data_IF_042776616164
#
_entry.id   IF_042776616164
#
_cell.length_a   1.000
_cell.length_b   1.000
_cell.length_c   1.000
_cell.angle_alpha   90.00
_cell.angle_beta   90.00
_cell.angle_gamma   90.00
#
_symmetry.space_group_name_H-M   'P 1'
#
loop_
_entity.id
_entity.type
_entity.pdbx_description
1 polymer ?
#
# COMPACT_ATOMS: atom_id res chain seq x y z
N UNK A 1 28.17 -51.28 -51.99
CA UNK A 1 27.00 -50.72 -51.64
C UNK A 1 27.08 -50.16 -49.94
N UNK A 2 26.78 -48.44 -50.66
CA UNK A 2 27.12 -47.19 -49.46
C UNK A 2 25.86 -47.66 -48.38
N UNK A 3 26.51 -47.59 -47.02
CA UNK A 3 25.80 -47.81 -45.68
C UNK A 3 24.73 -46.47 -45.98
N UNK A 4 23.17 -46.67 -46.17
CA UNK A 4 22.27 -45.91 -45.36
C UNK A 4 22.03 -45.45 -44.34
N UNK A 5 22.59 -46.57 -43.26
CA UNK A 5 22.53 -46.77 -42.03
C UNK A 5 23.07 -45.50 -41.09
N UNK A 6 24.11 -45.03 -42.00
CA UNK A 6 25.11 -43.93 -41.11
C UNK A 6 24.72 -42.59 -41.42
N UNK A 7 23.63 -42.32 -42.06
CA UNK A 7 23.49 -41.12 -42.27
C UNK A 7 22.41 -40.65 -41.14
N UNK A 8 21.40 -41.99 -41.16
CA UNK A 8 20.02 -41.57 -40.48
C UNK A 8 20.49 -41.76 -38.91
N UNK A 9 21.55 -42.22 -38.18
CA UNK A 9 22.08 -42.36 -37.09
C UNK A 9 22.76 -40.78 -36.84
N UNK A 10 23.35 -40.44 -37.89
CA UNK A 10 23.86 -38.96 -37.30
C UNK A 10 22.94 -37.72 -37.38
N UNK A 11 21.93 -37.72 -37.99
CA UNK A 11 20.97 -37.23 -38.28
C UNK A 11 20.22 -37.32 -35.93
N UNK A 12 20.28 -38.27 -36.04
CA UNK A 12 19.51 -38.77 -34.96
C UNK A 12 20.28 -38.03 -33.71
N UNK A 13 21.48 -38.50 -33.53
CA UNK A 13 22.17 -37.54 -32.61
C UNK A 13 22.44 -36.42 -32.92
N UNK A 14 22.51 -35.93 -33.87
CA UNK A 14 22.54 -34.34 -33.81
C UNK A 14 21.42 -33.43 -33.22
N UNK A 15 20.01 -34.20 -33.58
CA UNK A 15 18.58 -33.88 -32.77
C UNK A 15 18.65 -34.00 -31.17
N UNK A 16 19.22 -35.02 -30.92
CA UNK A 16 19.50 -35.59 -29.54
C UNK A 16 19.78 -34.51 -29.15
N UNK A 17 21.11 -33.89 -29.15
CA UNK A 17 21.95 -33.23 -28.50
C UNK A 17 21.43 -31.52 -28.86
N UNK A 18 20.94 -31.54 -29.83
CA UNK A 18 20.26 -30.06 -30.07
C UNK A 18 19.01 -29.78 -28.85
N UNK A 19 18.50 -31.20 -28.65
CA UNK A 19 17.23 -31.44 -27.52
C UNK A 19 18.05 -31.17 -25.66
N UNK A 20 19.18 -31.90 -26.21
CA UNK A 20 19.47 -32.04 -24.48
C UNK A 20 20.14 -30.07 -24.44
N UNK A 21 20.69 -29.52 -25.33
CA UNK A 21 20.80 -28.19 -25.12
C UNK A 21 19.77 -27.04 -24.85
N UNK A 22 18.03 -27.66 -25.09
CA UNK A 22 17.40 -27.26 -24.66
C UNK A 22 16.36 -27.19 -23.77
N UNK A 23 17.26 -28.00 -22.31
CA UNK A 23 17.00 -27.96 -21.46
C UNK A 23 17.83 -27.04 -20.32
N UNK A 24 17.02 -25.98 -20.32
CA UNK A 24 17.08 -25.12 -19.43
C UNK A 24 16.73 -25.72 -18.42
N UNK A 25 18.14 -25.46 -17.31
CA UNK A 25 18.50 -26.19 -15.86
C UNK A 25 17.74 -24.93 -15.21
N UNK A 26 16.70 -25.31 -15.04
CA UNK A 26 15.75 -24.35 -13.79
C UNK A 26 17.01 -24.41 -12.88
N UNK A 27 17.62 -23.42 -12.20
CA UNK A 27 18.61 -23.46 -11.11
C UNK A 27 17.46 -23.41 -9.78
N UNK A 28 17.69 -24.73 -9.00
CA UNK A 28 16.37 -24.97 -8.15
C UNK A 28 16.90 -24.61 -6.57
N UNK A 29 16.59 -22.96 -6.37
CA UNK A 29 16.55 -22.78 -4.82
C UNK A 29 16.34 -23.72 -3.81
N UNK A 30 16.49 -24.00 -2.98
CA UNK A 30 15.84 -24.45 -1.64
C UNK A 30 16.75 -23.76 -0.37
N UNK A 31 15.77 -23.62 0.92
CA UNK A 31 16.33 -22.58 1.88
C UNK A 31 16.19 -24.33 3.02
N UNK A 32 17.11 -24.62 3.52
CA UNK A 32 17.53 -25.66 4.41
C UNK A 32 17.83 -25.03 5.73
N UNK A 33 16.72 -24.80 6.99
CA UNK A 33 17.70 -24.52 8.28
C UNK A 33 18.61 -22.96 8.19
N UNK A 34 18.17 -22.09 7.42
CA UNK A 34 18.25 -20.81 7.14
C UNK A 34 19.46 -20.57 6.10
N UNK A 35 20.26 -21.76 5.79
CA UNK A 35 20.91 -21.75 4.40
C UNK A 35 20.42 -21.83 2.90
N UNK A 36 20.93 -20.69 2.25
CA UNK A 36 20.43 -20.46 0.79
C UNK A 36 21.21 -21.45 -0.31
N UNK A 37 20.55 -22.38 -0.64
CA UNK A 37 21.46 -23.56 -1.52
C UNK A 37 20.74 -23.14 -3.33
N UNK A 38 21.68 -22.95 -3.99
CA UNK A 38 21.43 -22.75 -5.47
C UNK A 38 22.09 -24.61 -5.89
N UNK A 39 21.62 -25.33 -6.22
CA UNK A 39 21.73 -26.61 -6.68
C UNK A 39 22.88 -27.72 -5.80
N UNK A 40 21.88 -27.26 -4.52
CA UNK A 40 23.28 -27.78 -3.80
C UNK A 40 24.42 -27.53 -2.81
N UNK A 41 24.61 -26.11 -3.83
CA UNK A 41 25.90 -25.55 -3.06
C UNK A 41 25.16 -24.31 -2.18
N UNK A 42 25.87 -24.25 -1.20
CA UNK A 42 25.15 -22.79 -0.30
C UNK A 42 25.83 -21.30 -0.66
N UNK A 43 24.71 -20.38 -0.86
CA UNK A 43 25.22 -19.24 -1.47
C UNK A 43 24.98 -18.11 -0.57
N UNK A 44 24.52 -18.54 0.65
CA UNK A 44 24.77 -17.02 1.58
C UNK A 44 23.40 -17.55 2.86
N UNK A 45 22.99 -17.13 3.53
CA UNK A 45 22.06 -17.38 4.72
C UNK A 45 20.90 -16.32 4.66
N UNK A 46 19.62 -16.89 5.23
CA UNK A 46 18.50 -16.23 5.53
C UNK A 46 18.36 -16.10 7.16
N UNK A 47 17.95 -15.41 7.78
CA UNK A 47 17.46 -14.98 8.91
C UNK A 47 16.32 -14.48 9.28
N UNK A 48 15.43 -14.82 10.66
CA UNK A 48 13.97 -14.17 11.00
C UNK A 48 13.07 -14.82 10.18
N UNK A 49 11.74 -14.12 10.25
CA UNK A 49 10.67 -14.47 10.05
C UNK A 49 9.78 -13.31 9.63
N UNK A 50 8.72 -13.25 8.61
CA UNK A 50 7.47 -12.33 8.61
C UNK A 50 7.25 -11.34 9.70
N UNK A 51 7.51 -10.72 9.35
CA UNK A 51 7.70 -9.91 8.46
C UNK A 51 8.75 -9.22 8.00
N UNK A 52 9.93 -9.23 8.55
CA UNK A 52 11.31 -9.37 8.29
C UNK A 52 12.27 -10.39 8.71
N UNK A 53 12.87 -10.27 7.14
CA UNK A 53 14.28 -11.45 6.58
C UNK A 53 15.43 -10.70 6.57
N UNK A 54 16.71 -11.11 6.88
CA UNK A 54 17.76 -10.89 7.05
C UNK A 54 18.56 -11.81 6.15
N UNK A 55 19.18 -11.06 5.09
CA UNK A 55 20.09 -11.59 4.32
C UNK A 55 21.31 -11.97 4.67
N UNK A 56 22.45 -13.07 4.56
CA UNK A 56 23.50 -12.30 4.61
C UNK A 56 24.33 -13.31 3.17
N UNK A 57 25.33 -12.77 3.32
CA UNK A 57 26.38 -13.58 2.61
C UNK A 57 27.44 -14.18 2.89
N UNK A 58 28.03 -15.66 1.92
CA UNK A 58 28.30 -16.91 2.48
C UNK A 58 29.44 -16.85 3.87
N UNK A 59 30.57 -16.02 3.90
CA UNK A 59 30.85 -15.17 5.24
C UNK A 59 30.00 -14.47 6.40
N UNK A 60 29.07 -14.11 6.23
CA UNK A 60 28.47 -13.04 7.28
C UNK A 60 28.57 -11.74 7.19
N UNK A 61 29.88 -11.21 6.24
CA UNK A 61 30.23 -10.23 6.78
C UNK A 61 29.63 -9.03 6.24
N UNK A 62 28.22 -9.18 5.63
CA UNK A 62 27.79 -8.14 5.23
C UNK A 62 26.10 -9.11 5.11
N UNK A 63 25.37 -7.94 5.06
CA UNK A 63 23.96 -8.09 4.50
C UNK A 63 22.91 -7.37 4.33
N UNK A 64 21.58 -7.49 4.01
CA UNK A 64 20.54 -6.23 3.37
C UNK A 64 19.32 -7.14 4.56
N UNK A 65 18.77 -6.54 4.44
CA UNK A 65 16.85 -6.95 5.00
C UNK A 65 16.13 -6.94 4.06
N UNK A 66 15.21 -7.30 3.95
CA UNK A 66 13.69 -7.78 3.32
C UNK A 66 13.00 -7.58 4.31
N UNK A 67 12.17 -6.56 3.97
CA UNK A 67 11.17 -6.58 5.23
C UNK A 67 9.65 -6.42 4.30
N UNK A 68 8.98 -7.58 4.58
CA UNK A 68 7.53 -7.76 3.55
C UNK A 68 6.70 -6.20 4.31
N UNK A 69 5.77 -5.70 3.11
CA UNK A 69 4.72 -5.11 3.56
C UNK A 69 3.99 -5.12 2.90
N UNK A 70 2.78 -4.68 3.64
CA UNK A 70 1.22 -4.91 2.85
C UNK A 70 0.74 -4.07 3.04
N UNK A 71 -0.67 -3.86 1.94
CA UNK A 71 -1.58 -2.90 2.08
C UNK A 71 -2.60 -3.37 3.61
N UNK A 72 -2.72 -2.47 4.53
CA UNK A 72 -3.37 -3.04 5.53
C UNK A 72 -4.70 -2.83 4.89
N UNK A 73 -5.64 -3.90 5.61
CA UNK A 73 -7.22 -4.64 4.87
C UNK A 73 -7.11 -5.24 3.90
N UNK A 74 -6.11 -5.57 2.72
CA UNK A 74 -6.58 -5.85 1.23
C UNK A 74 -6.72 -7.10 1.41
N UNK A 75 -7.70 -7.04 0.20
CA UNK A 75 -8.21 -8.13 -0.40
C UNK A 75 -7.26 -9.27 -0.24
N UNK A 76 -7.71 -10.80 -0.17
CA UNK A 76 -6.79 -11.88 0.46
C UNK A 76 -5.92 -12.72 -0.44
N UNK A 77 -6.06 -11.51 -1.83
CA UNK A 77 -5.32 -12.23 -3.06
C UNK A 77 -4.12 -10.97 -3.17
N UNK A 78 -4.21 -9.96 -2.40
CA UNK A 78 -3.19 -9.01 -3.12
C UNK A 78 -2.09 -9.25 -2.32
N UNK A 79 -0.58 -9.38 -3.58
CA UNK A 79 0.19 -9.97 -2.76
C UNK A 79 1.04 -8.24 -1.87
N UNK A 80 1.71 -8.83 -1.37
CA UNK A 80 3.07 -8.16 -0.29
C UNK A 80 4.02 -7.32 -1.54
N UNK A 81 4.35 -6.56 -0.72
CA UNK A 81 5.82 -6.08 -1.68
C UNK A 81 7.05 -6.00 -0.04
N UNK A 82 8.35 -6.33 -1.14
CA UNK A 82 9.69 -6.48 -0.12
C UNK A 82 10.17 -4.90 -0.11
N UNK A 83 10.32 -4.67 0.91
CA UNK A 83 11.62 -3.29 1.09
C UNK A 83 12.47 -3.74 1.71
N UNK A 84 13.76 -3.09 0.93
CA UNK A 84 15.04 -3.50 0.80
C UNK A 84 15.78 -2.89 1.56
N UNK A 85 16.63 -2.76 2.53
CA UNK A 85 17.66 -1.85 3.16
C UNK A 85 18.83 -2.58 3.32
N UNK A 86 19.65 -1.41 3.57
CA UNK A 86 20.88 -1.63 3.92
C UNK A 86 21.20 -1.02 4.95
N UNK A 87 21.15 -2.25 5.93
CA UNK A 87 21.22 -1.56 7.36
C UNK A 87 22.49 -0.43 7.95
N UNK A 88 23.74 -0.79 6.90
CA UNK A 88 24.95 0.24 7.10
C UNK A 88 24.41 1.57 6.55
N UNK A 89 23.35 1.97 5.61
CA UNK A 89 22.86 3.12 5.33
C UNK A 89 21.77 3.85 5.93
N UNK A 90 21.26 3.15 6.31
CA UNK A 90 19.77 3.17 6.69
C UNK A 90 18.63 3.50 5.33
N UNK A 91 19.46 3.28 4.12
CA UNK A 91 18.55 3.64 2.59
C UNK A 91 18.04 2.43 2.23
N UNK A 92 16.87 2.77 2.11
CA UNK A 92 15.87 1.72 1.28
C UNK A 92 14.96 2.25 -0.15
N UNK A 93 14.48 1.03 -0.48
CA UNK A 93 13.84 0.75 -2.15
C UNK A 93 13.41 -0.40 -2.46
N UNK A 94 12.19 -0.31 -3.10
CA UNK A 94 11.00 -1.62 -2.82
C UNK A 94 11.26 -1.99 -4.42
N UNK A 95 10.52 -3.35 -4.20
CA UNK A 95 10.33 -4.18 -5.31
C UNK A 95 9.27 -5.23 -4.86
N UNK A 96 8.19 -5.22 -6.14
CA UNK A 96 6.87 -6.30 -6.38
C UNK A 96 7.31 -7.63 -6.47
N UNK A 97 6.22 -8.81 -5.85
CA UNK A 97 6.75 -10.10 -6.13
C UNK A 97 6.15 -10.14 -7.27
N UNK A 98 6.96 -10.52 -8.52
CA UNK A 98 6.24 -11.63 -9.39
C UNK A 98 5.15 -12.60 -9.25
N UNK A 99 3.92 -12.61 -9.74
CA UNK A 99 2.88 -13.69 -9.39
C UNK A 99 3.10 -15.14 -9.09
N UNK A 100 4.36 -15.40 -10.19
CA UNK A 100 4.58 -17.28 -10.75
C UNK A 100 5.09 -17.35 -9.32
N UNK A 101 6.62 -16.68 -8.36
CA UNK A 101 7.04 -17.45 -7.99
C UNK A 101 6.95 -17.02 -5.79
N UNK A 102 5.55 -16.65 -5.95
CA UNK A 102 5.19 -16.48 -4.40
C UNK A 102 4.12 -17.40 -3.97
N UNK A 103 4.77 -17.55 -2.79
CA UNK A 103 3.81 -18.95 -1.80
C UNK A 103 3.88 -18.14 -0.36
N UNK A 104 2.64 -18.01 -0.24
CA UNK A 104 2.24 -17.43 1.37
C UNK A 104 2.71 -18.37 2.40
N UNK A 105 3.22 -19.36 2.00
CA UNK A 105 3.87 -20.57 2.97
C UNK A 105 5.05 -20.73 3.47
N UNK A 106 5.82 -19.84 2.30
CA UNK A 106 7.34 -20.08 1.96
C UNK A 106 7.64 -18.66 1.29
N UNK A 107 7.47 -17.75 2.46
CA UNK A 107 8.17 -16.19 2.53
C UNK A 107 9.36 -15.83 2.06
N UNK A 108 10.00 -16.52 2.86
CA UNK A 108 11.79 -16.90 2.61
C UNK A 108 12.25 -16.95 1.19
N UNK A 109 12.12 -18.30 1.00
CA UNK A 109 11.63 -18.74 -0.42
C UNK A 109 11.42 -17.96 -1.79
N UNK A 110 9.99 -17.34 -1.29
CA UNK A 110 9.75 -16.00 -2.09
C UNK A 110 10.65 -15.19 -2.37
N UNK A 111 11.04 -14.76 -1.77
CA UNK A 111 11.70 -13.61 -1.04
C UNK A 111 13.57 -13.88 -2.02
N UNK A 112 13.71 -14.50 -1.90
CA UNK A 112 15.18 -14.82 -2.39
C UNK A 112 14.73 -15.42 -3.78
N UNK A 113 13.79 -15.95 -4.59
CA UNK A 113 13.77 -16.34 -5.67
C UNK A 113 13.43 -14.51 -6.49
N UNK A 114 12.84 -13.45 -5.59
CA UNK A 114 12.50 -12.35 -6.46
C UNK A 114 13.62 -11.93 -6.50
N UNK A 115 14.76 -11.51 -5.43
CA UNK A 115 16.65 -11.53 -5.79
C UNK A 115 17.06 -11.96 -6.69
N UNK A 116 16.85 -13.22 -6.53
CA UNK A 116 17.73 -14.15 -7.66
C UNK A 116 17.22 -13.50 -8.92
N UNK A 117 16.57 -13.51 -9.39
CA UNK A 117 15.22 -13.07 -10.53
C UNK A 117 15.77 -11.37 -11.14
N UNK A 118 16.16 -11.09 -10.00
CA UNK A 118 16.53 -9.35 -10.43
C UNK A 118 18.15 -9.45 -9.88
N UNK A 119 18.97 -10.10 -10.05
CA UNK A 119 20.48 -10.23 -10.08
C UNK A 119 20.75 -9.88 -8.77
N UNK A 120 20.39 -9.77 -7.82
CA UNK A 120 20.44 -9.00 -5.88
C UNK A 120 21.38 -10.16 -5.52
N UNK A 121 20.54 -11.57 -5.83
CA UNK A 121 21.16 -12.54 -5.39
C UNK A 121 22.07 -13.45 -6.47
N UNK A 122 23.20 -14.32 -6.66
CA UNK A 122 23.76 -14.52 -8.17
C UNK A 122 24.58 -16.53 -7.57
N UNK A 123 25.16 -17.06 -8.16
CA UNK A 123 25.55 -18.06 -7.73
C UNK A 123 26.72 -18.20 -6.73
N UNK A 124 27.18 -16.96 -7.13
CA UNK A 124 28.55 -16.19 -5.96
C UNK A 124 27.98 -15.52 -4.70
N UNK A 125 26.53 -15.57 -4.78
CA UNK A 125 26.11 -15.16 -2.85
C UNK A 125 25.81 -13.66 -3.46
N UNK A 126 25.11 -12.77 -2.30
CA UNK A 126 24.85 -11.42 -2.48
C UNK A 126 25.56 -10.15 -3.65
N UNK A 127 24.74 -10.23 -4.72
CA UNK A 127 25.41 -8.71 -5.45
C UNK A 127 25.36 -7.82 -5.06
N UNK A 128 26.24 -7.29 -3.47
CA UNK A 128 26.38 -5.90 -2.60
C UNK A 128 26.59 -4.80 -4.00
N UNK A 129 27.02 -4.66 -5.09
CA UNK A 129 27.04 -3.30 -6.05
C UNK A 129 25.66 -3.32 -6.34
N UNK A 130 24.90 -4.55 -7.01
CA UNK A 130 23.65 -4.14 -7.69
C UNK A 130 22.89 -4.14 -6.48
N UNK A 131 22.43 -4.11 -5.39
CA UNK A 131 22.14 -4.08 -4.48
C UNK A 131 22.17 -2.78 -3.89
N UNK A 132 23.59 -2.26 -4.00
CA UNK A 132 23.45 -0.39 -3.32
C UNK A 132 23.06 0.30 -4.10
N UNK A 133 23.19 -0.01 -5.80
CA UNK A 133 22.95 0.76 -6.84
C UNK A 133 21.68 1.04 -7.00
N UNK A 134 20.68 -0.17 -6.79
CA UNK A 134 18.93 -0.03 -6.60
C UNK A 134 18.92 0.63 -5.42
N UNK A 135 19.39 0.55 -4.25
CA UNK A 135 18.75 1.05 -2.76
C UNK A 135 18.90 2.74 -3.60
N UNK A 136 20.40 2.83 -3.82
CA UNK A 136 20.54 4.25 -3.85
C UNK A 136 20.50 4.58 -5.03
N UNK A 137 19.47 4.18 -6.03
CA UNK A 137 18.82 4.84 -6.91
C UNK A 137 17.50 5.28 -7.10
N UNK A 138 16.87 5.61 -8.21
CA UNK A 138 15.19 6.25 -8.01
C UNK A 138 14.50 5.40 -6.99
N UNK A 139 13.41 6.11 -6.53
CA UNK A 139 12.74 5.13 -5.71
C UNK A 139 11.65 5.13 -6.75
N UNK A 140 11.05 3.61 -6.40
CA UNK A 140 10.30 2.40 -7.17
C UNK A 140 8.80 3.30 -7.07
N UNK A 141 8.54 4.06 -5.75
CA UNK A 141 7.38 4.46 -5.29
C UNK A 141 6.22 3.46 -5.20
N UNK A 142 6.47 2.16 -4.74
CA UNK A 142 5.70 0.87 -4.73
C UNK A 142 4.52 1.53 -3.72
N UNK A 143 5.59 1.68 -2.65
CA UNK A 143 4.86 2.13 -1.16
C UNK A 143 3.66 3.25 -1.54
N UNK A 144 4.02 4.57 -2.12
CA UNK A 144 3.15 5.27 -2.71
C UNK A 144 2.38 4.98 -3.70
N UNK A 145 2.39 4.16 -4.67
CA UNK A 145 1.54 3.72 -5.61
C UNK A 145 0.59 2.54 -4.85
N UNK A 146 0.82 1.76 -3.64
CA UNK A 146 -0.43 0.72 -3.28
C UNK A 146 -1.04 1.18 -2.09
N UNK A 147 0.08 2.30 -1.66
CA UNK A 147 -0.67 3.24 0.29
C UNK A 147 -1.09 4.56 -0.53
N UNK A 148 -0.58 4.63 -1.88
CA UNK A 148 -1.59 6.03 -2.28
C UNK A 148 -3.48 5.90 -2.14
N UNK A 149 -3.98 4.95 -1.83
CA UNK A 149 -4.99 5.07 -1.36
C UNK A 149 -5.07 5.14 0.13
N UNK A 150 -4.15 4.22 1.27
CA UNK A 150 -4.02 4.21 1.95
C UNK A 150 -3.36 4.67 3.60
N UNK A 151 -2.35 5.68 3.01
CA UNK A 151 -2.20 6.91 3.51
C UNK A 151 -3.15 7.85 3.97
N UNK A 152 -4.54 7.83 3.10
CA UNK A 152 -5.13 8.68 3.45
C UNK A 152 -6.47 7.72 5.16
N UNK A 153 -6.26 7.07 4.95
CA UNK A 153 -6.76 6.25 6.39
C UNK A 153 -5.94 6.12 7.72
N UNK A 154 -4.48 5.95 7.48
CA UNK A 154 -3.62 5.72 8.47
C UNK A 154 -3.22 7.25 8.95
N UNK A 155 -3.15 8.09 7.75
CA UNK A 155 -3.14 9.04 8.30
C UNK A 155 -4.24 9.73 8.68
N UNK A 156 -5.75 9.79 8.37
CA UNK A 156 -6.59 9.94 8.99
C UNK A 156 -6.91 9.36 10.62
N UNK A 157 -6.01 8.39 10.99
CA UNK A 157 -6.75 7.70 12.30
C UNK A 157 -5.24 8.65 13.04
N UNK A 158 -4.46 8.59 12.91
CA UNK A 158 -3.15 9.54 13.48
C UNK A 158 -3.03 11.04 13.15
N UNK A 159 -4.05 11.71 12.20
CA UNK A 159 -4.26 13.00 12.28
C UNK A 159 -5.62 12.99 12.98
N UNK A 160 -6.48 12.33 12.93
CA UNK A 160 -7.32 12.35 14.28
C UNK A 160 -7.08 12.66 15.77
N UNK A 161 -6.43 11.71 16.15
CA UNK A 161 -5.29 11.78 17.29
C UNK A 161 -4.89 13.22 17.34
N UNK A 162 -4.18 14.07 16.17
CA UNK A 162 -3.70 15.13 16.31
C UNK A 162 -4.40 16.12 16.32
N UNK A 163 -5.85 16.25 15.75
CA UNK A 163 -6.80 16.97 16.14
C UNK A 163 -7.74 16.99 17.10
N UNK A 164 -7.72 15.81 18.01
CA UNK A 164 -9.15 15.07 18.81
C UNK A 164 -10.38 15.12 18.27
N UNK A 165 -10.66 14.82 17.01
CA UNK A 165 -12.02 15.23 16.77
C UNK A 165 -12.93 14.42 17.48
N UNK A 166 -14.25 14.85 17.30
CA UNK A 166 -15.61 14.33 18.09
C UNK A 166 -17.25 14.93 16.86
N UNK A 167 -18.01 13.68 16.77
CA UNK A 167 -19.06 13.80 16.23
C UNK A 167 -20.35 13.94 17.08
N UNK A 168 -21.10 15.05 17.29
CA UNK A 168 -22.40 14.70 18.24
C UNK A 168 -23.28 13.72 17.34
N UNK A 169 -24.09 13.41 17.88
CA UNK A 169 -25.53 12.73 17.82
C UNK A 169 -25.95 13.30 16.84
N UNK A 170 -26.09 14.67 16.50
CA UNK A 170 -26.63 15.90 15.59
C UNK A 170 -25.65 16.77 14.31
N UNK A 171 -24.60 15.70 14.05
CA UNK A 171 -23.80 15.66 13.23
C UNK A 171 -22.74 16.96 13.44
N UNK A 172 -23.08 17.80 14.55
CA UNK A 172 -21.80 19.00 15.40
C UNK A 172 -20.56 18.30 15.12
N UNK A 173 -19.25 18.95 14.48
CA UNK A 173 -17.87 18.59 14.17
C UNK A 173 -17.36 19.32 15.51
N UNK A 174 -16.50 18.83 16.24
CA UNK A 174 -16.20 19.36 17.42
C UNK A 174 -13.76 19.31 17.38
N UNK A 175 -13.50 20.05 17.73
CA UNK A 175 -12.00 19.93 17.71
C UNK A 175 -11.63 20.05 19.25
N UNK A 176 -11.44 19.04 19.73
CA UNK A 176 -10.94 19.26 21.17
C UNK A 176 -9.27 19.64 21.85
N UNK A 177 -8.79 20.32 20.86
CA UNK A 177 -7.51 20.69 20.65
C UNK A 177 -7.56 22.35 21.55
N UNK A 178 -8.80 22.55 21.39
CA UNK A 178 -9.30 23.76 22.38
C UNK A 178 -9.21 23.72 23.54
N UNK A 179 -8.10 23.99 24.87
CA UNK A 179 -7.98 23.91 26.06
C UNK A 179 -9.01 25.56 26.34
N UNK A 180 -10.33 25.20 26.07
CA UNK A 180 -11.17 26.45 25.76
C UNK A 180 -12.12 25.81 27.04
N UNK A 181 -13.15 26.50 28.02
CA UNK A 181 -13.72 25.76 29.00
C UNK A 181 -15.23 25.73 28.35
N UNK A 182 -14.96 26.27 27.63
CA UNK A 182 -16.99 26.74 27.32
C UNK A 182 -16.91 25.61 25.85
N UNK A 183 -17.68 24.20 25.82
CA UNK A 183 -17.98 23.71 24.68
C UNK A 183 -18.28 24.42 23.44
N UNK A 184 -18.86 25.22 23.52
CA UNK A 184 -19.24 26.06 22.18
C UNK A 184 -18.25 26.88 21.54
N UNK A 185 -16.69 26.57 22.20
CA UNK A 185 -15.60 27.03 21.34
C UNK A 185 -14.47 25.95 20.68
N UNK A 186 -15.38 24.56 20.39
CA UNK A 186 -15.00 23.58 20.31
C UNK A 186 -15.53 23.36 19.02
N UNK A 187 -16.69 23.58 18.70
CA UNK A 187 -17.50 23.44 17.51
C UNK A 187 -16.46 23.92 16.16
N UNK A 188 -16.50 23.07 14.84
CA UNK A 188 -15.56 23.69 14.14
C UNK A 188 -16.43 23.41 12.84
N UNK A 189 -17.40 23.02 12.72
CA UNK A 189 -18.55 22.98 12.17
C UNK A 189 -19.70 21.60 11.90
N UNK A 190 -20.34 21.24 10.81
CA UNK A 190 -20.80 20.35 10.30
C UNK A 190 -21.11 19.20 9.51
N UNK A 191 -21.63 18.27 9.80
CA UNK A 191 -21.44 17.02 8.89
C UNK A 191 -22.96 16.46 9.03
N UNK A 192 -23.75 16.24 7.60
CA UNK A 192 -24.93 16.13 7.50
C UNK A 192 -25.08 14.77 6.81
N UNK A 193 -25.91 13.74 7.04
CA UNK A 193 -26.28 12.80 6.04
C UNK A 193 -27.15 13.12 4.94
N UNK A 194 -27.58 13.30 3.92
CA UNK A 194 -28.39 13.70 3.00
C UNK A 194 -28.55 12.35 2.26
N UNK A 195 -29.96 12.16 2.20
CA UNK A 195 -30.25 10.75 1.17
C UNK A 195 -31.52 11.27 0.72
N UNK A 196 -31.98 10.93 -0.51
CA UNK A 196 -31.49 9.77 -1.55
C UNK A 196 -31.14 10.78 -2.97
N UNK A 197 -29.71 9.79 -3.53
CA UNK A 197 -29.67 9.75 -4.93
C UNK A 197 -30.80 8.91 -5.60
N UNK A 198 -31.09 9.13 -6.75
CA UNK A 198 -32.75 8.44 -7.04
C UNK A 198 -32.13 7.14 -7.34
N UNK A 199 -31.36 6.26 -6.72
CA UNK A 199 -31.03 4.76 -6.42
C UNK A 199 -30.76 4.27 -5.00
N UNK A 200 -31.04 5.33 -4.17
CA UNK A 200 -31.28 5.48 -2.75
C UNK A 200 -29.66 5.22 -2.45
N UNK A 201 -28.68 5.79 -2.99
CA UNK A 201 -27.18 5.56 -2.30
C UNK A 201 -26.96 6.56 -1.44
N UNK A 202 -26.56 6.60 -0.15
CA UNK A 202 -25.73 7.54 0.94
C UNK A 202 -24.75 8.55 0.15
N UNK A 203 -25.09 9.81 0.82
CA UNK A 203 -24.53 11.22 0.57
C UNK A 203 -24.07 12.03 1.56
N UNK A 204 -22.76 12.47 1.87
CA UNK A 204 -22.82 13.42 3.10
C UNK A 204 -22.36 14.96 2.67
N UNK A 205 -22.46 15.67 3.14
CA UNK A 205 -22.02 16.77 3.35
C UNK A 205 -21.56 17.05 4.38
N UNK A 206 -20.73 18.40 4.45
CA UNK A 206 -19.26 18.54 5.02
C UNK A 206 -19.63 20.25 5.14
N UNK A 207 -19.96 21.27 5.92
CA UNK A 207 -20.60 22.50 6.33
C UNK A 207 -19.34 23.23 7.27
N UNK A 208 -18.85 24.38 7.19
CA UNK A 208 -18.24 25.30 8.08
C UNK A 208 -18.68 25.88 9.02
N UNK A 209 -18.31 26.35 10.17
CA UNK A 209 -19.49 27.23 11.01
C UNK A 209 -20.64 28.25 10.16
N UNK A 210 -20.26 28.51 8.55
CA UNK A 210 -21.13 29.96 7.78
C UNK A 210 -21.99 28.75 7.28
N UNK A 211 -22.15 27.34 7.03
CA UNK A 211 -23.18 27.14 6.88
C UNK A 211 -22.86 27.06 5.19
N UNK A 212 -21.24 27.24 4.83
CA UNK A 212 -20.79 26.96 3.42
C UNK A 212 -20.03 25.83 3.38
N UNK A 213 -20.58 24.85 2.47
CA UNK A 213 -20.08 23.11 1.53
C UNK A 213 -18.39 23.74 1.55
N UNK A 214 -17.96 22.58 2.30
CA UNK A 214 -16.29 22.25 1.90
C UNK A 214 -16.47 21.15 1.47
N UNK A 215 -17.25 19.91 1.63
CA UNK A 215 -17.39 18.89 1.18
C UNK A 215 -18.39 18.54 0.29
N UNK A 216 -18.70 16.86 -0.14
CA UNK A 216 -20.09 15.93 -0.70
C UNK A 216 -18.99 14.84 -1.04
N UNK A 217 -19.79 13.97 0.15
CA UNK A 217 -18.85 12.41 0.19
C UNK A 217 -20.01 11.28 -0.69
N UNK A 218 -19.57 10.87 -1.78
CA UNK A 218 -20.68 9.72 -2.11
C UNK A 218 -19.78 8.06 -2.03
N UNK A 219 -21.29 7.26 -1.68
CA UNK A 219 -21.35 5.63 -1.45
C UNK A 219 -20.59 4.96 -2.58
N UNK A 220 -21.55 5.62 -3.95
CA UNK A 220 -21.42 4.90 -5.15
C UNK A 220 -22.13 5.61 -6.30
N UNK A 221 -21.72 5.92 -7.36
CA UNK A 221 -22.10 6.57 -8.28
C UNK A 221 -22.83 8.19 -7.95
N UNK A 222 -21.37 8.92 -7.76
CA UNK A 222 -22.25 10.07 -7.41
C UNK A 222 -21.29 11.07 -8.86
N UNK A 223 -22.51 11.86 -8.82
CA UNK A 223 -22.39 13.34 -9.80
C UNK A 223 -21.99 14.54 -9.33
N UNK A 224 -20.97 15.10 -9.62
CA UNK A 224 -20.63 16.72 -8.47
C UNK A 224 -21.01 17.64 -9.96
N UNK A 225 -21.55 18.81 -9.82
CA UNK A 225 -21.42 19.95 -10.88
C UNK A 225 -20.05 20.41 -11.30
N UNK A 226 -19.47 20.24 -12.05
CA UNK A 226 -18.23 21.05 -12.57
C UNK A 226 -17.20 19.39 -12.60
N UNK A 227 -17.78 18.23 -12.06
CA UNK A 227 -17.20 16.84 -12.13
C UNK A 227 -17.35 16.10 -13.23
N UNK A 228 -16.77 15.57 -14.24
CA UNK A 228 -17.34 14.95 -15.55
C UNK A 228 -17.17 13.54 -14.76
N UNK A 229 -16.94 12.82 -13.56
CA UNK A 229 -16.70 11.39 -13.29
C UNK A 229 -17.57 11.02 -12.19
N UNK A 230 -17.92 9.71 -12.61
CA UNK A 230 -18.57 8.97 -11.38
C UNK A 230 -17.64 8.71 -9.83
N UNK A 231 -18.15 9.30 -8.57
CA UNK A 231 -17.51 9.57 -7.59
C UNK A 231 -17.96 8.07 -6.30
N UNK A 232 -17.01 7.40 -6.11
CA UNK A 232 -17.46 6.17 -5.71
C UNK A 232 -16.81 6.14 -4.13
N UNK A 233 -16.92 6.24 -3.23
CA UNK A 233 -16.26 6.06 -1.81
C UNK A 233 -15.58 7.20 -1.30
N UNK A 234 -15.79 8.39 -2.34
CA UNK A 234 -15.30 9.53 -2.59
C UNK A 234 -15.81 10.12 -2.02
N UNK A 235 -14.98 11.91 -1.56
CA UNK A 235 -15.30 13.30 -1.68
C UNK A 235 -14.78 13.99 -2.38
N UNK A 236 -15.66 14.79 -2.64
CA UNK A 236 -14.91 16.23 -3.74
C UNK A 236 -15.42 17.63 -2.81
N UNK A 237 -14.89 18.50 -2.70
CA UNK A 237 -14.30 19.27 -2.21
C UNK A 237 -14.52 20.94 -2.97
N UNK A 238 -15.32 22.10 -2.69
CA UNK A 238 -15.54 22.66 -3.15
C UNK A 238 -14.42 23.65 -4.63
N UNK A 239 -13.45 23.41 -4.10
CA UNK A 239 -12.19 23.30 -5.20
C UNK A 239 -11.99 22.27 -6.20
N UNK A 240 -13.17 21.52 -6.41
CA UNK A 240 -12.92 19.99 -6.69
C UNK A 240 -11.81 19.01 -6.78
N UNK A 241 -11.14 19.03 -5.71
CA UNK A 241 -10.56 18.10 -5.24
C UNK A 241 -11.16 16.56 -5.02
N UNK A 242 -10.56 15.80 -5.03
CA UNK A 242 -11.15 14.55 -4.70
C UNK A 242 -10.54 13.56 -4.00
N UNK A 243 -10.70 12.85 -3.14
CA UNK A 243 -10.01 12.36 -1.55
C UNK A 243 -10.97 11.17 -1.68
N UNK A 244 -10.89 10.14 -1.56
CA UNK A 244 -11.39 8.72 -1.16
C UNK A 244 -11.10 8.42 0.99
N UNK A 245 -12.66 8.42 1.21
CA UNK A 245 -13.21 8.42 2.28
C UNK A 245 -13.88 6.72 2.58
N UNK A 246 -12.96 5.78 2.99
CA UNK A 246 -13.79 4.80 3.10
C UNK A 246 -15.79 4.44 3.65
N UNK A 247 -15.94 3.80 3.27
CA UNK A 247 -17.41 3.58 3.10
C UNK A 247 -16.86 2.14 4.80
N UNK A 248 -17.92 2.54 5.68
CA UNK A 248 -17.92 1.69 7.06
C UNK A 248 -19.19 1.51 7.69
N UNK A 249 -19.77 0.75 7.70
CA UNK A 249 -21.10 0.17 8.63
C UNK A 249 -21.15 -0.24 9.72
N UNK A 250 -19.86 -0.61 10.54
CA UNK A 250 -19.90 -1.36 11.42
C UNK A 250 -19.76 0.14 12.91
N UNK A 251 -20.51 0.53 12.94
CA UNK A 251 -20.63 1.87 13.48
C UNK A 251 -22.17 2.15 13.85
N UNK A 252 -23.05 1.64 13.44
CA UNK A 252 -24.52 1.57 13.45
C UNK A 252 -25.51 0.74 13.32
N UNK A 253 -25.39 -0.14 14.19
CA UNK A 253 -26.33 -1.70 13.86
C UNK A 253 -27.70 -1.21 14.37
N UNK A 254 -28.11 -0.36 15.37
CA UNK A 254 -29.79 -0.31 15.88
C UNK A 254 -29.60 1.25 16.61
N UNK A 255 -30.29 2.34 15.56
CA UNK A 255 -30.72 3.54 15.61
C UNK A 255 -29.73 4.04 15.42
N UNK A 256 -30.20 4.84 14.21
CA UNK A 256 -28.36 5.44 13.75
C UNK A 256 -28.26 6.79 14.87
N UNK A 257 -27.08 7.07 14.90
CA UNK A 257 -26.66 8.00 15.39
C UNK A 257 -25.16 8.59 14.89
N UNK A 258 -24.88 10.17 14.38
CA UNK A 258 -24.03 10.84 13.73
C UNK A 258 -22.32 10.34 14.41
N UNK A 259 -22.80 10.08 15.74
CA UNK A 259 -21.60 9.86 16.79
C UNK A 259 -20.91 8.47 16.41
N UNK A 260 -21.50 7.66 16.30
CA UNK A 260 -21.15 6.18 15.67
C UNK A 260 -20.86 5.68 14.78
N UNK A 261 -20.94 6.82 13.28
CA UNK A 261 -21.17 6.64 12.02
C UNK A 261 -19.50 7.00 11.88
N UNK A 262 -18.91 5.77 11.73
CA UNK A 262 -17.74 6.00 11.08
C UNK A 262 -17.02 6.33 10.22
N UNK A 263 -18.16 6.17 9.20
CA UNK A 263 -17.86 7.06 7.68
C UNK A 263 -17.79 7.90 7.85
N UNK A 264 -18.73 9.08 8.39
CA UNK A 264 -18.83 10.60 8.99
C UNK A 264 -17.37 10.68 9.26
N UNK A 265 -17.42 10.26 10.35
CA UNK A 265 -16.15 10.16 10.81
C UNK A 265 -14.75 10.37 9.74
N UNK A 266 -14.34 9.53 8.73
CA UNK A 266 -13.66 8.96 8.08
C UNK A 266 -13.62 10.45 7.37
N UNK A 267 -14.77 11.27 6.85
CA UNK A 267 -14.94 11.80 5.82
C UNK A 267 -14.00 12.97 6.30
N UNK A 268 -14.67 13.14 7.63
CA UNK A 268 -14.26 14.97 8.53
C UNK A 268 -12.61 14.49 8.57
N UNK A 269 -12.52 13.56 8.92
CA UNK A 269 -10.60 13.40 9.16
C UNK A 269 -9.57 13.17 7.60
N UNK A 270 -10.37 13.00 6.41
CA UNK A 270 -9.55 13.20 5.46
C UNK A 270 -10.17 14.66 4.84
N UNK A 271 -10.62 15.84 5.14
CA UNK A 271 -10.75 17.14 4.71
C UNK A 271 -9.83 17.45 6.21
N UNK A 272 -9.70 17.39 7.32
CA UNK A 272 -9.26 18.12 8.48
C UNK A 272 -7.43 17.87 7.58
N UNK A 273 -7.17 16.62 7.60
CA UNK A 273 -5.62 16.11 7.18
C UNK A 273 -5.36 16.35 5.99
N UNK A 274 -5.91 17.17 4.88
CA UNK A 274 -5.60 17.49 3.96
C UNK A 274 -5.87 18.66 3.98
N UNK A 275 -5.74 20.01 5.17
CA UNK A 275 -5.66 21.40 5.09
C UNK A 275 -6.81 22.10 5.19
N UNK A 276 -8.38 21.54 4.87
CA UNK A 276 -9.56 22.56 4.84
C UNK A 276 -10.05 22.51 6.45
N UNK A 277 -10.12 24.08 6.52
CA UNK A 277 -10.62 24.66 6.99
C UNK A 277 -12.28 24.54 7.55
N UNK A 278 -12.63 23.84 8.75
CA UNK A 278 -14.12 23.79 8.71
C UNK A 278 -14.59 24.86 9.91
N UNK A 279 -14.12 26.04 10.42
CA UNK A 279 -14.52 26.99 11.10
C UNK A 279 -14.59 28.11 10.31
N UNK A 280 -15.28 29.28 11.17
CA UNK A 280 -15.54 30.62 10.51
C UNK A 280 -14.77 30.98 9.39
N UNK A 281 -15.00 31.12 7.84
CA UNK A 281 -13.99 31.78 6.94
C UNK A 281 -13.75 33.03 7.40
N UNK A 282 -14.36 33.90 7.77
CA UNK A 282 -14.02 35.39 8.26
C UNK A 282 -12.84 35.66 8.83
N UNK A 283 -12.09 35.04 9.27
CA UNK A 283 -10.93 35.11 9.91
C UNK A 283 -9.22 35.36 9.44
N UNK A 284 -9.44 34.94 7.95
CA UNK A 284 -8.28 34.74 7.21
C UNK A 284 -7.90 35.92 6.69
N UNK A 285 -8.73 37.02 6.53
CA UNK A 285 -8.75 38.31 5.77
C UNK A 285 -7.81 39.54 6.77
N UNK A 286 -7.45 39.55 8.25
CA UNK A 286 -7.11 40.15 8.90
C UNK A 286 -5.75 39.62 9.26
N UNK A 287 -4.41 39.60 8.10
CA UNK A 287 -2.89 39.81 8.91
C UNK A 287 -2.78 39.90 7.39
N UNK A 288 -2.22 40.36 6.60
CA UNK A 288 -0.95 40.69 5.54
C UNK A 288 -0.37 41.44 5.83
#
# INVERSE_FOLDING_TARGET
MKNKNSYIQKYFLTLFIVLISICNYAQKIKIEKGEIKLDEKTIGYVEGKKPLFKIYNLDKSASITAELKNVPNAESLTLPWIEIKNEASGKANEIEFRSRKFSSFNYDRSIIYELFDRNFITAEGLNLEGLNNFINGESTGISARRLGVQNDVENAAILADTYQLEIGDNGVIYSIKAQNPDPNDKIIGYIQMTSPSANGDLKYEVGDLDNKLIATWFAKGGTYSGYDKFLNQELITYDNKVFRAAFDNRGNPIGYKMSKDITAMNIVRVLVANGYTLGSQYSITQNK
#
